data_IF_481774109480
#
_entry.id   IF_481774109480
#
_cell.length_a   1.000
_cell.length_b   1.000
_cell.length_c   1.000
_cell.angle_alpha   90.00
_cell.angle_beta   90.00
_cell.angle_gamma   90.00
#
_symmetry.space_group_name_H-M   'P 1'
#
loop_
_entity.id
_entity.type
_entity.pdbx_description
1 polymer ?
#
# COMPACT_ATOMS: atom_id res chain seq x y z
N UNK A 1 -67.94 3.27 54.52
CA UNK A 1 -67.85 4.29 54.79
C UNK A 1 -66.32 4.45 53.65
N UNK A 2 -66.56 5.86 52.69
CA UNK A 2 -65.59 5.46 51.15
C UNK A 2 -63.93 5.90 51.76
N UNK A 3 -63.09 5.54 50.92
CA UNK A 3 -61.97 6.06 50.64
C UNK A 3 -60.99 5.64 50.69
N UNK A 4 -61.02 4.52 49.43
CA UNK A 4 -59.66 5.18 48.07
C UNK A 4 -58.34 5.14 48.26
N UNK A 5 -57.66 4.30 48.12
CA UNK A 5 -56.48 5.18 46.90
C UNK A 5 -55.38 3.34 46.84
N UNK A 6 -55.34 3.56 45.06
CA UNK A 6 -54.31 3.52 44.92
C UNK A 6 -53.98 2.00 44.94
N UNK A 7 -53.76 1.15 43.88
CA UNK A 7 -52.30 0.53 43.47
C UNK A 7 -53.11 -0.42 41.97
N UNK A 8 -52.83 0.58 40.96
CA UNK A 8 -52.62 0.43 39.56
C UNK A 8 -51.69 -0.14 39.21
N UNK A 9 -51.30 -1.30 38.42
CA UNK A 9 -50.31 -1.97 37.75
C UNK A 9 -49.25 -2.12 38.30
N UNK A 10 -49.07 -3.36 38.16
CA UNK A 10 -47.63 -4.45 38.26
C UNK A 10 -47.96 -5.98 37.82
N UNK A 11 -47.92 -6.20 36.49
CA UNK A 11 -47.74 -7.43 35.73
C UNK A 11 -47.62 -7.30 34.51
N UNK A 12 -46.39 -6.44 34.25
CA UNK A 12 -46.16 -6.11 32.78
C UNK A 12 -44.56 -6.67 32.56
N UNK A 13 -44.31 -7.73 33.18
CA UNK A 13 -42.42 -8.65 33.08
C UNK A 13 -42.11 -9.07 31.46
N UNK A 14 -41.76 -8.15 30.86
CA UNK A 14 -40.43 -8.26 30.04
C UNK A 14 -40.28 -9.07 28.83
N UNK A 15 -41.31 -9.46 27.86
CA UNK A 15 -40.46 -9.80 26.53
C UNK A 15 -39.56 -8.72 26.12
N UNK A 16 -38.32 -8.35 26.54
CA UNK A 16 -37.48 -7.99 25.91
C UNK A 16 -36.44 -9.03 25.29
N UNK A 17 -37.18 -9.81 24.15
CA UNK A 17 -36.17 -9.85 22.61
C UNK A 17 -35.11 -9.11 22.67
N UNK A 18 -33.95 -9.15 22.95
CA UNK A 18 -33.18 -8.84 22.63
C UNK A 18 -32.84 -9.28 21.49
N UNK A 19 -33.36 -8.64 20.30
CA UNK A 19 -32.64 -9.05 18.77
C UNK A 19 -31.19 -7.94 19.05
N UNK A 20 -29.99 -8.84 19.01
CA UNK A 20 -29.05 -8.45 19.25
C UNK A 20 -29.06 -8.84 17.60
N UNK A 21 -29.56 -7.84 16.96
CA UNK A 21 -29.04 -7.37 15.31
C UNK A 21 -27.31 -7.03 15.74
N UNK A 22 -26.82 -8.17 15.16
CA UNK A 22 -25.38 -7.86 15.73
C UNK A 22 -24.99 -6.86 14.48
N UNK A 23 -24.26 -5.89 14.38
CA UNK A 23 -24.06 -5.14 12.94
C UNK A 23 -23.47 -6.34 11.92
N UNK A 24 -24.39 -6.42 10.74
CA UNK A 24 -24.05 -7.51 9.86
C UNK A 24 -22.85 -6.48 9.34
N UNK A 25 -21.40 -7.37 9.80
CA UNK A 25 -20.27 -7.27 9.65
C UNK A 25 -20.36 -6.91 8.14
N UNK A 26 -19.60 -5.73 7.20
CA UNK A 26 -20.08 -4.95 6.25
C UNK A 26 -20.04 -6.38 5.13
N UNK A 27 -21.02 -6.78 4.52
CA UNK A 27 -20.64 -8.15 3.40
C UNK A 27 -19.72 -7.56 2.24
N UNK A 28 -19.16 -6.14 2.00
CA UNK A 28 -18.34 -5.70 1.22
C UNK A 28 -16.91 -4.90 2.20
N UNK A 29 -16.60 -5.91 3.05
CA UNK A 29 -15.40 -5.40 3.58
C UNK A 29 -13.87 -5.65 2.80
N UNK A 30 -13.63 -4.37 2.55
CA UNK A 30 -12.51 -4.11 1.59
C UNK A 30 -11.49 -3.76 2.82
N UNK A 31 -10.30 -4.68 2.47
CA UNK A 31 -9.16 -4.10 3.81
C UNK A 31 -8.38 -3.70 2.75
N UNK A 32 -7.18 -2.79 3.28
CA UNK A 32 -6.63 -2.38 2.75
C UNK A 32 -5.33 -1.81 3.53
N UNK A 33 -4.18 -2.65 2.84
CA UNK A 33 -2.54 -2.55 3.71
C UNK A 33 -1.43 -2.19 2.80
N UNK A 34 -0.54 -1.89 3.40
CA UNK A 34 0.67 -1.35 2.49
C UNK A 34 1.70 -1.42 3.31
N UNK A 35 2.74 -1.39 2.06
CA UNK A 35 4.31 -2.22 2.38
C UNK A 35 5.47 -1.66 1.87
N UNK A 36 6.61 -2.20 1.80
CA UNK A 36 8.23 -1.69 1.07
C UNK A 36 8.84 -2.51 1.31
N UNK A 37 10.21 -2.35 0.52
CA UNK A 37 11.46 -2.63 0.55
C UNK A 37 12.74 -2.05 -0.24
N UNK A 38 13.39 -2.49 0.44
CA UNK A 38 14.77 -1.85 -0.39
C UNK A 38 15.62 -3.41 -0.83
N UNK A 39 15.83 -3.44 -1.49
CA UNK A 39 16.66 -4.34 -2.56
C UNK A 39 17.40 -4.11 -3.81
N UNK A 40 18.74 -4.01 -2.98
CA UNK A 40 19.98 -3.42 -4.07
C UNK A 40 19.53 -1.90 -3.91
N UNK A 41 19.42 -1.53 -5.46
CA UNK A 41 19.29 0.31 -5.66
C UNK A 41 18.07 0.13 -5.47
N UNK A 42 16.80 -0.74 -5.26
CA UNK A 42 15.81 -0.61 -5.91
C UNK A 42 14.69 -0.49 -4.60
N UNK A 43 14.32 0.39 -4.37
CA UNK A 43 13.24 0.94 -3.38
C UNK A 43 11.46 0.92 -3.69
N UNK A 44 10.78 0.20 -3.31
CA UNK A 44 9.60 -0.22 -3.57
C UNK A 44 8.70 0.00 -2.52
N UNK A 45 7.43 0.56 -2.45
CA UNK A 45 6.25 1.11 -1.99
C UNK A 45 5.15 0.15 -2.77
N UNK A 46 4.01 -0.23 -1.89
CA UNK A 46 2.95 -1.27 -2.32
C UNK A 46 1.92 -1.07 -1.43
N UNK A 47 0.91 -1.17 -2.06
CA UNK A 47 -0.37 -1.30 -1.66
C UNK A 47 -1.60 -2.22 -2.30
N UNK A 48 -2.47 -2.90 -1.22
CA UNK A 48 -2.90 -4.06 -1.78
C UNK A 48 -3.90 -4.17 -0.72
N UNK A 49 -4.97 -4.16 -1.62
CA UNK A 49 -6.61 -3.86 -1.24
C UNK A 49 -7.19 -5.45 -1.42
N UNK A 50 -7.71 -6.35 -0.24
CA UNK A 50 -8.56 -7.60 -0.27
C UNK A 50 -9.87 -6.63 -0.26
N UNK A 51 -10.48 -7.99 -1.35
CA UNK A 51 -11.89 -7.76 -0.37
C UNK A 51 -12.47 -9.05 -0.12
N UNK A 52 -12.87 -8.95 1.03
CA UNK A 52 -13.32 -10.32 2.20
C UNK A 52 -11.52 -11.11 2.54
N UNK A 53 -11.19 -12.63 2.01
CA UNK A 53 -9.94 -12.44 2.75
C UNK A 53 -9.10 -12.94 0.68
N UNK A 54 -9.69 -12.24 -0.31
CA UNK A 54 -8.81 -12.43 -1.57
C UNK A 54 -8.77 -11.09 -2.24
N UNK A 55 -7.74 -11.10 -2.65
CA UNK A 55 -7.07 -9.82 -3.34
C UNK A 55 -7.70 -9.17 -3.85
N UNK A 56 -8.08 -8.02 -4.45
CA UNK A 56 -9.02 -7.03 -5.10
C UNK A 56 -8.16 -6.62 -6.28
N UNK A 57 -7.65 -5.28 -5.67
CA UNK A 57 -6.57 -4.86 -6.63
C UNK A 57 -4.99 -4.86 -5.26
N UNK A 58 -3.81 -4.67 -6.11
CA UNK A 58 -2.35 -4.29 -5.92
C UNK A 58 -2.35 -3.33 -6.78
N UNK A 59 -1.46 -2.69 -6.16
CA UNK A 59 -0.37 -1.55 -6.76
C UNK A 59 1.35 -1.01 -6.18
N UNK A 60 1.95 -0.94 -7.45
CA UNK A 60 3.74 -0.56 -6.82
C UNK A 60 4.07 0.37 -7.24
N UNK A 61 4.84 1.14 -6.12
CA UNK A 61 5.90 2.32 -6.98
C UNK A 61 7.22 1.97 -6.84
N UNK A 62 7.92 1.77 -7.70
CA UNK A 62 9.60 1.22 -7.83
C UNK A 62 10.38 2.33 -8.57
N UNK A 63 11.50 2.66 -7.94
CA UNK A 63 13.08 3.75 -8.38
C UNK A 63 14.34 2.55 -8.15
N UNK A 64 14.69 2.87 -9.25
CA UNK A 64 16.30 1.80 -9.22
C UNK A 64 17.05 2.73 -9.41
N UNK A 65 17.13 3.76 -8.58
CA UNK A 65 18.32 4.51 -8.54
C UNK A 65 18.52 5.10 -9.78
N UNK A 66 19.72 5.55 -10.79
CA UNK A 66 19.42 6.35 -12.03
C UNK A 66 18.99 5.29 -13.20
N UNK A 67 18.62 4.18 -13.11
CA UNK A 67 18.31 3.16 -14.02
C UNK A 67 16.89 3.28 -14.43
N UNK A 68 16.38 3.97 -13.56
CA UNK A 68 14.66 4.84 -14.03
C UNK A 68 13.60 4.29 -12.73
N UNK A 69 12.48 4.86 -13.27
CA UNK A 69 11.47 4.22 -12.25
C UNK A 69 10.11 3.77 -13.01
N UNK A 70 9.56 2.99 -12.26
CA UNK A 70 7.95 2.69 -12.61
C UNK A 70 6.89 2.42 -11.51
N UNK A 71 5.29 2.88 -12.02
CA UNK A 71 4.12 2.31 -11.38
C UNK A 71 3.77 1.34 -11.48
N UNK A 72 2.92 0.70 -11.10
CA UNK A 72 2.04 -0.63 -11.78
C UNK A 72 0.60 -0.80 -10.77
N UNK A 73 -0.24 -0.76 -11.45
CA UNK A 73 -1.75 -1.11 -10.87
C UNK A 73 -2.69 -2.27 -11.10
N UNK A 74 -2.30 -3.52 -10.53
CA UNK A 74 -2.86 -4.79 -10.72
C UNK A 74 -4.69 -4.94 -10.22
N UNK A 75 -4.83 -5.59 -10.98
CA UNK A 75 -6.66 -6.06 -10.65
C UNK A 75 -6.20 -7.55 -10.65
N UNK A 76 -6.68 -7.87 -9.49
CA UNK A 76 -7.26 -9.58 -9.16
C UNK A 76 -8.59 -9.96 -9.11
N UNK A 77 -8.83 -11.24 -9.40
CA UNK A 77 -10.19 -12.00 -8.98
C UNK A 77 -9.70 -13.53 -8.85
N UNK A 78 -10.31 -13.53 -8.09
CA UNK A 78 -10.11 -15.28 -7.50
C UNK A 78 -8.47 -15.82 -7.31
N UNK A 79 -8.15 -15.21 -6.70
CA UNK A 79 -6.68 -14.94 -6.98
C UNK A 79 -5.70 -15.18 -7.63
N UNK A 80 -6.05 -15.01 -8.89
CA UNK A 80 -5.46 -14.42 -10.24
C UNK A 80 -5.28 -13.36 -10.73
N UNK A 81 -4.18 -12.53 -10.96
CA UNK A 81 -3.70 -11.71 -11.88
C UNK A 81 -4.77 -11.55 -13.40
N UNK A 82 -5.86 -10.55 -13.04
CA UNK A 82 -6.65 -10.40 -14.32
C UNK A 82 -5.80 -9.18 -15.13
N UNK A 83 -5.70 -8.18 -14.43
CA UNK A 83 -4.95 -7.20 -15.79
C UNK A 83 -4.21 -6.40 -14.76
N UNK A 84 -2.86 -5.38 -15.64
CA UNK A 84 -2.22 -4.79 -14.86
C UNK A 84 -1.97 -3.82 -16.00
N UNK A 85 -1.80 -2.34 -15.75
CA UNK A 85 -1.21 -1.48 -16.62
C UNK A 85 0.10 -0.79 -15.88
N UNK A 86 1.51 -0.71 -16.20
CA UNK A 86 2.75 -0.49 -15.76
C UNK A 86 3.18 0.76 -16.68
N UNK A 87 3.97 1.94 -16.02
CA UNK A 87 3.92 3.13 -17.00
C UNK A 87 5.26 3.75 -15.80
N UNK A 88 6.01 4.28 -16.55
CA UNK A 88 7.50 4.99 -15.84
C UNK A 88 8.27 5.06 -17.26
N UNK A 89 9.55 5.37 -16.48
CA UNK A 89 10.89 5.03 -17.75
C UNK A 89 12.21 4.27 -17.20
N UNK A 90 12.23 3.84 -18.62
CA UNK A 90 13.61 2.57 -18.37
C UNK A 90 14.64 2.82 -19.05
N UNK A 91 16.01 2.47 -18.92
CA UNK A 91 17.23 2.81 -19.89
C UNK A 91 16.99 1.74 -20.92
N UNK A 92 17.36 2.42 -22.18
CA UNK A 92 17.29 1.77 -23.59
C UNK A 92 18.45 1.83 -24.06
N UNK A 93 18.80 1.10 -25.11
CA UNK A 93 19.95 0.45 -25.24
C UNK A 93 20.78 1.53 -25.51
N UNK A 94 20.96 2.61 -25.50
CA UNK A 94 21.40 3.98 -26.03
C UNK A 94 21.85 4.53 -24.62
N UNK A 95 21.21 3.39 -23.39
CA UNK A 95 21.63 4.55 -21.42
C UNK A 95 20.81 5.19 -21.52
N UNK A 96 19.76 5.61 -22.51
CA UNK A 96 19.08 7.07 -22.13
C UNK A 96 17.36 6.63 -21.35
N UNK A 97 17.36 7.51 -20.03
CA UNK A 97 15.48 6.89 -19.52
C UNK A 97 15.21 7.87 -20.79
N UNK A 98 13.94 6.76 -21.18
CA UNK A 98 12.74 6.86 -21.80
C UNK A 98 11.36 6.22 -21.42
N UNK A 99 10.32 6.81 -21.79
CA UNK A 99 8.84 6.43 -21.18
C UNK A 99 8.85 5.21 -21.84
N UNK A 100 8.01 4.41 -20.95
CA UNK A 100 7.73 3.02 -21.36
C UNK A 100 6.11 2.86 -20.74
N UNK A 101 5.34 1.75 -21.16
CA UNK A 101 4.18 1.34 -20.94
C UNK A 101 3.94 0.03 -20.93
N UNK A 102 3.62 -0.32 -20.48
CA UNK A 102 2.78 -1.88 -20.15
C UNK A 102 1.63 -1.86 -20.10
N UNK A 103 1.10 -3.07 -20.52
CA UNK A 103 -0.85 -2.86 -20.45
C UNK A 103 -0.90 -4.65 -20.75
N UNK A 104 -1.19 -5.66 -20.11
CA UNK A 104 -1.65 -6.80 -20.22
C UNK A 104 -3.12 -7.27 -19.50
N UNK A 105 -4.07 -8.16 -19.70
CA UNK A 105 -4.89 -8.68 -19.33
C UNK A 105 -5.08 -10.39 -19.25
N UNK A 106 -4.98 -11.12 -18.78
CA UNK A 106 -5.27 -12.46 -18.36
C UNK A 106 -6.72 -13.11 -18.42
N UNK A 107 -6.41 -14.59 -18.73
CA UNK A 107 -7.62 -15.27 -18.43
C UNK A 107 -8.08 -15.64 -17.21
N UNK A 108 -8.32 -16.56 -16.99
CA UNK A 108 -8.57 -17.36 -15.99
C UNK A 108 -7.82 -18.60 -15.54
N UNK A 109 -7.30 -18.93 -16.47
CA UNK A 109 -6.02 -19.61 -16.45
C UNK A 109 -4.37 -19.08 -16.66
N UNK A 110 -4.73 -17.98 -16.55
CA UNK A 110 -3.40 -17.07 -16.37
C UNK A 110 -3.18 -16.71 -17.78
N UNK A 111 -3.23 -16.71 -18.42
CA UNK A 111 -2.64 -16.76 -20.32
C UNK A 111 -3.08 -15.26 -20.51
N UNK A 112 -2.33 -14.99 -21.14
CA UNK A 112 -2.18 -13.45 -21.86
C UNK A 112 -2.93 -12.98 -23.06
N UNK A 113 -4.49 -12.84 -22.77
CA UNK A 113 -5.71 -12.23 -23.89
C UNK A 113 -5.59 -10.94 -24.68
N UNK A 114 -4.71 -9.95 -23.94
CA UNK A 114 -4.20 -9.00 -24.65
C UNK A 114 -3.23 -8.15 -24.04
N UNK A 115 -2.09 -7.82 -24.89
CA UNK A 115 -0.76 -7.35 -25.03
C UNK A 115 -0.31 -6.00 -25.31
N UNK A 116 0.08 -4.84 -24.25
CA UNK A 116 0.63 -3.85 -25.40
C UNK A 116 1.54 -3.82 -24.31
N UNK A 117 2.59 -3.19 -24.96
CA UNK A 117 4.08 -2.84 -24.62
C UNK A 117 4.78 -2.20 -25.97
N UNK A 118 4.81 -0.60 -24.71
CA UNK A 118 5.54 0.72 -25.67
C UNK A 118 6.67 1.36 -25.08
N UNK A 119 8.11 0.79 -25.98
CA UNK A 119 8.81 2.01 -25.27
C UNK A 119 8.76 3.13 -26.01
N UNK A 120 9.41 4.21 -25.77
CA UNK A 120 9.65 5.39 -26.37
C UNK A 120 8.39 5.63 -27.75
N UNK A 121 7.41 5.29 -27.68
CA UNK A 121 5.81 5.38 -28.64
C UNK A 121 5.92 4.56 -29.20
N UNK A 122 6.90 3.66 -29.24
CA UNK A 122 7.22 2.48 -30.47
C UNK A 122 6.73 0.70 -29.28
N UNK A 123 5.71 0.25 -30.35
CA UNK A 123 4.97 -1.10 -29.96
C UNK A 123 6.28 -1.96 -29.95
N UNK A 124 6.27 -2.78 -29.26
CA UNK A 124 7.16 -3.92 -28.94
C UNK A 124 6.44 -5.49 -28.78
N UNK A 125 6.67 -6.79 -28.72
CA UNK A 125 6.22 -7.81 -28.53
C UNK A 125 6.64 -8.07 -27.23
N UNK A 126 5.71 -8.53 -26.24
CA UNK A 126 6.52 -8.58 -25.03
C UNK A 126 6.59 -10.35 -25.36
N UNK A 127 7.81 -11.01 -24.60
CA UNK A 127 8.11 -12.03 -24.39
C UNK A 127 7.95 -12.98 -23.63
N UNK A 128 7.47 -13.73 -23.35
CA UNK A 128 6.92 -15.30 -22.18
C UNK A 128 7.30 -14.74 -21.13
N UNK A 129 8.77 -14.84 -21.17
CA UNK A 129 9.55 -14.48 -20.06
C UNK A 129 9.62 -13.51 -19.66
N UNK A 130 9.54 -12.23 -20.21
CA UNK A 130 8.73 -10.96 -19.23
C UNK A 130 7.29 -10.98 -18.90
N UNK A 131 6.21 -11.72 -19.27
CA UNK A 131 5.07 -11.61 -18.87
C UNK A 131 5.07 -12.69 -17.41
N UNK A 132 5.82 -13.75 -17.70
CA UNK A 132 6.22 -14.71 -16.37
C UNK A 132 6.55 -13.81 -14.95
N UNK A 133 7.88 -12.86 -15.61
CA UNK A 133 8.20 -12.03 -14.55
C UNK A 133 7.25 -11.10 -13.83
N UNK A 134 6.82 -10.29 -14.60
CA UNK A 134 5.33 -9.77 -14.55
C UNK A 134 4.38 -10.31 -13.64
N UNK A 135 3.85 -11.63 -13.92
CA UNK A 135 2.96 -12.16 -12.86
C UNK A 135 3.89 -12.69 -11.65
N UNK A 136 5.22 -12.84 -11.73
CA UNK A 136 5.93 -13.21 -10.36
C UNK A 136 5.60 -11.72 -9.37
N UNK A 137 6.30 -10.76 -9.89
CA UNK A 137 6.69 -9.29 -8.84
C UNK A 137 4.86 -8.98 -8.30
N UNK A 138 3.87 -9.15 -9.08
CA UNK A 138 2.61 -8.95 -8.72
C UNK A 138 2.28 -9.70 -7.81
N UNK A 139 2.58 -10.82 -7.84
CA UNK A 139 2.58 -11.81 -6.92
C UNK A 139 3.59 -11.26 -5.17
N UNK A 140 4.39 -11.22 -6.02
CA UNK A 140 5.25 -10.72 -4.91
C UNK A 140 5.37 -9.23 -3.66
N UNK A 141 4.44 -8.52 -4.85
CA UNK A 141 3.39 -7.67 -3.90
C UNK A 141 2.87 -7.88 -2.84
N UNK A 142 1.60 -9.12 -3.25
CA UNK A 142 0.89 -9.47 -2.22
C UNK A 142 1.37 -10.21 -1.08
N UNK A 143 2.55 -11.26 -1.41
CA UNK A 143 3.21 -11.69 -0.32
C UNK A 143 4.19 -10.94 0.67
N UNK A 144 4.49 -9.98 0.12
CA UNK A 144 5.31 -9.07 0.78
C UNK A 144 4.27 -8.42 1.87
N UNK A 145 3.69 -7.56 1.41
CA UNK A 145 2.53 -6.77 1.84
C UNK A 145 2.15 -7.63 3.00
N UNK A 146 1.66 -8.68 2.88
CA UNK A 146 0.55 -9.63 3.94
C UNK A 146 1.55 -9.92 4.38
N UNK A 147 2.40 -10.40 4.57
CA UNK A 147 3.75 -11.03 5.72
C UNK A 147 4.09 -9.42 6.95
N UNK A 148 4.17 -8.60 6.04
CA UNK A 148 4.90 -7.55 6.86
C UNK A 148 3.91 -6.81 7.61
N UNK A 149 2.35 -7.01 7.13
CA UNK A 149 1.11 -6.38 7.68
C UNK A 149 0.54 -7.38 8.90
N UNK A 150 0.99 -8.53 8.70
CA UNK A 150 1.06 -10.08 10.30
C UNK A 150 2.08 -9.31 11.04
N UNK A 151 2.95 -9.22 10.80
CA UNK A 151 4.23 -8.51 11.68
C UNK A 151 3.87 -7.13 12.20
N UNK A 152 2.99 -6.80 12.02
CA UNK A 152 1.97 -5.19 12.18
C UNK A 152 2.78 -4.36 11.83
N UNK A 153 3.09 -4.06 10.52
CA UNK A 153 4.43 -2.99 9.94
C UNK A 153 3.64 -2.52 8.35
N UNK A 154 3.80 -0.95 8.22
CA UNK A 154 2.56 -0.41 6.98
C UNK A 154 3.80 0.51 6.79
N UNK A 155 3.62 0.81 5.25
CA UNK A 155 4.56 2.06 4.91
C UNK A 155 4.49 3.20 5.72
N UNK A 156 5.10 4.03 5.63
CA UNK A 156 4.84 4.90 6.38
C UNK A 156 6.00 6.49 5.82
N UNK A 157 4.87 7.19 5.17
CA UNK A 157 5.95 8.22 4.38
C UNK A 157 5.47 9.79 5.00
N UNK A 158 6.49 10.49 4.95
CA UNK A 158 6.40 12.22 5.66
C UNK A 158 7.32 12.87 5.58
N UNK A 159 7.66 14.32 6.15
CA UNK A 159 8.21 15.25 6.44
C UNK A 159 8.74 15.37 7.60
N UNK A 160 9.97 15.09 7.81
CA UNK A 160 10.73 15.51 8.88
C UNK A 160 10.64 16.91 8.64
N UNK A 161 10.59 17.63 9.99
CA UNK A 161 10.48 19.54 10.38
C UNK A 161 11.58 19.72 10.88
N UNK A 162 12.69 18.99 11.32
CA UNK A 162 13.64 19.27 12.70
C UNK A 162 13.28 19.14 14.33
N UNK A 163 11.67 18.29 14.16
CA UNK A 163 11.49 18.53 15.41
C UNK A 163 10.21 17.15 15.65
N UNK A 164 9.21 17.29 14.93
CA UNK A 164 7.88 16.17 14.16
C UNK A 164 8.28 15.77 13.20
N UNK A 165 7.69 14.74 12.63
CA UNK A 165 7.64 13.82 11.32
C UNK A 165 5.81 13.93 11.52
N UNK A 166 5.76 14.66 10.27
CA UNK A 166 4.39 15.19 9.61
C UNK A 166 4.01 13.78 8.50
N UNK A 167 3.23 12.75 8.53
CA UNK A 167 3.21 11.87 7.60
C UNK A 167 2.57 12.72 6.42
N UNK A 168 2.29 11.77 5.30
CA UNK A 168 1.45 12.30 4.23
C UNK A 168 0.12 12.33 4.39
N UNK A 169 -0.18 11.17 5.25
CA UNK A 169 -1.88 10.93 5.73
C UNK A 169 -2.84 11.97 6.88
N UNK A 170 -1.45 12.78 6.78
CA UNK A 170 -1.98 13.99 8.12
C UNK A 170 -1.91 13.88 9.90
N UNK A 171 -0.73 12.66 10.27
CA UNK A 171 -0.76 12.25 11.31
C UNK A 171 0.51 13.04 11.48
N UNK A 172 0.90 13.25 13.02
CA UNK A 172 2.30 13.62 13.45
C UNK A 172 3.22 12.98 14.29
N UNK A 173 4.32 12.89 14.44
CA UNK A 173 4.97 12.04 15.71
C UNK A 173 6.11 13.10 15.81
N UNK A 174 6.54 13.28 17.38
CA UNK A 174 7.42 13.84 18.11
C UNK A 174 8.20 13.01 18.77
N UNK A 175 8.43 11.46 18.17
CA UNK A 175 9.08 10.51 18.46
C UNK A 175 9.31 9.59 17.81
N UNK A 176 10.52 9.30 16.89
CA UNK A 176 10.97 8.19 16.20
C UNK A 176 12.05 7.19 16.76
N UNK A 177 11.49 6.26 17.32
CA UNK A 177 12.07 5.08 17.53
C UNK A 177 13.12 3.72 16.38
N UNK A 178 14.26 4.01 16.25
CA UNK A 178 14.85 2.89 15.31
C UNK A 178 14.73 1.93 15.63
N UNK A 179 14.79 0.82 15.29
CA UNK A 179 14.79 -0.58 15.91
C UNK A 179 15.93 -1.03 15.58
N UNK A 180 16.38 -0.88 14.53
CA UNK A 180 18.23 -1.15 13.99
C UNK A 180 18.84 0.55 14.31
N UNK A 181 20.43 0.19 14.16
CA UNK A 181 21.41 1.10 14.35
C UNK A 181 21.29 1.60 12.86
N UNK A 182 20.77 2.94 12.71
CA UNK A 182 20.99 3.14 11.25
C UNK A 182 22.34 4.19 11.42
N UNK A 183 22.79 4.42 10.16
CA UNK A 183 24.15 4.62 10.51
C UNK A 183 23.72 6.24 10.20
N UNK A 184 24.90 6.73 11.50
CA UNK A 184 25.17 8.37 11.63
C UNK A 184 24.64 9.14 10.77
N UNK A 185 24.97 9.67 9.57
CA UNK A 185 24.64 10.36 8.21
C UNK A 185 23.51 9.85 8.20
N UNK A 186 22.54 8.99 8.01
CA UNK A 186 21.38 8.91 8.55
C UNK A 186 20.50 9.97 9.00
N UNK A 187 20.95 9.42 10.48
CA UNK A 187 20.48 10.11 11.85
C UNK A 187 20.97 11.51 12.02
N UNK A 188 21.97 12.07 11.34
CA UNK A 188 22.28 13.45 10.91
C UNK A 188 21.70 14.39 10.40
N UNK A 189 21.07 13.96 8.68
CA UNK A 189 19.88 13.78 7.80
C UNK A 189 19.33 14.24 8.31
N UNK A 190 18.59 13.05 9.09
CA UNK A 190 17.12 13.63 9.59
C UNK A 190 17.03 14.68 10.37
N UNK A 191 18.19 14.89 11.56
CA UNK A 191 18.38 15.84 12.67
C UNK A 191 18.32 17.61 11.90
N UNK A 192 19.09 17.41 10.99
CA UNK A 192 19.72 18.63 10.46
C UNK A 192 19.04 19.68 8.86
N UNK A 193 18.68 18.71 8.17
CA UNK A 193 17.49 19.45 7.01
C UNK A 193 16.07 18.66 6.97
N UNK A 194 15.40 19.94 7.07
CA UNK A 194 13.80 19.38 6.19
C UNK A 194 14.13 18.29 5.05
N UNK A 195 13.34 17.17 5.68
CA UNK A 195 13.79 15.77 4.63
C UNK A 195 12.01 15.43 4.28
N UNK A 196 12.19 14.70 3.60
CA UNK A 196 11.21 13.63 3.05
C UNK A 196 11.79 12.25 3.07
N UNK A 197 11.13 11.55 4.53
CA UNK A 197 11.17 10.27 4.51
C UNK A 197 10.18 9.13 4.34
N UNK A 198 10.30 7.58 4.23
CA UNK A 198 9.81 6.70 3.83
C UNK A 198 10.29 5.58 4.81
N UNK A 199 9.61 4.91 5.07
CA UNK A 199 9.83 3.53 6.06
C UNK A 199 8.82 2.65 6.40
N UNK A 200 9.39 1.64 6.35
CA UNK A 200 8.60 0.43 7.17
C UNK A 200 8.85 0.15 8.59
N UNK A 201 7.26 0.23 9.20
CA UNK A 201 7.07 0.66 10.87
C UNK A 201 6.10 0.59 11.04
N UNK A 202 5.48 0.55 12.44
CA UNK A 202 4.47 0.50 13.27
C UNK A 202 4.18 1.04 14.24
N UNK A 203 3.39 2.03 14.30
CA UNK A 203 2.16 2.75 15.42
C UNK A 203 1.73 2.34 16.66
N UNK A 204 2.76 2.53 17.66
CA UNK A 204 2.20 2.04 19.31
C UNK A 204 2.18 3.18 19.94
N UNK A 205 0.94 3.83 20.38
CA UNK A 205 0.57 4.72 21.80
C UNK A 205 1.09 6.12 20.87
N UNK A 206 0.69 6.46 19.85
CA UNK A 206 1.92 7.85 19.68
C UNK A 206 3.11 7.62 19.63
N UNK A 207 3.97 6.98 19.10
CA UNK A 207 5.17 6.35 19.13
C UNK A 207 5.33 5.89 17.59
N UNK A 208 6.33 6.64 16.80
CA UNK A 208 6.89 5.64 15.15
C UNK A 208 7.79 4.68 15.83
N UNK A 209 7.56 3.24 15.68
CA UNK A 209 8.61 2.67 15.68
C UNK A 209 8.94 1.99 14.24
N UNK A 210 10.78 2.32 13.94
CA UNK A 210 10.96 2.09 12.68
C UNK A 210 11.76 0.52 12.22
N UNK A 211 10.86 -0.29 11.89
CA UNK A 211 12.10 -0.79 11.32
C UNK A 211 12.43 -1.40 9.88
N UNK A 212 12.44 -0.98 8.93
CA UNK A 212 13.63 -0.35 7.89
C UNK A 212 13.49 0.96 7.17
N UNK A 213 14.18 2.30 7.08
CA UNK A 213 14.19 3.27 6.02
C UNK A 213 14.54 2.60 4.74
N UNK A 214 13.16 2.94 4.03
CA UNK A 214 12.71 2.88 2.72
C UNK A 214 13.31 3.85 1.91
N UNK A 215 13.02 4.98 2.11
CA UNK A 215 13.77 6.22 0.95
C UNK A 215 14.32 7.20 1.72
N UNK A 216 14.85 8.59 1.49
CA UNK A 216 15.33 9.78 2.21
C UNK A 216 15.40 10.72 0.88
N UNK A 217 14.84 11.93 0.91
CA UNK A 217 15.21 12.40 -0.23
C UNK A 217 14.66 13.91 0.42
N UNK A 218 14.98 14.93 -0.32
CA UNK A 218 15.02 16.33 0.09
C UNK A 218 13.57 16.38 0.33
N UNK A 219 12.81 17.51 0.98
CA UNK A 219 11.71 18.26 1.29
C UNK A 219 10.63 18.27 0.16
N UNK A 220 11.34 19.04 -0.78
CA UNK A 220 10.80 19.19 -2.34
C UNK A 220 10.69 17.81 -2.75
N UNK A 221 10.57 16.78 -2.51
CA UNK A 221 9.88 15.14 -2.92
C UNK A 221 8.63 14.92 -2.35
N UNK A 222 7.77 14.96 -3.37
CA UNK A 222 6.09 14.54 -2.84
C UNK A 222 6.05 13.14 -2.64
N UNK A 223 4.76 13.21 -1.80
CA UNK A 223 4.30 11.83 -1.23
C UNK A 223 4.02 11.08 -2.24
N UNK A 224 4.44 9.83 -2.35
CA UNK A 224 3.72 8.83 -3.43
C UNK A 224 2.74 8.44 -3.13
N UNK A 225 1.70 8.87 -4.11
CA UNK A 225 0.46 8.34 -4.40
C UNK A 225 0.61 6.67 -4.67
N UNK A 226 -0.86 6.33 -4.29
CA UNK A 226 -1.37 4.27 -4.96
C UNK A 226 -1.71 4.92 -5.83
N UNK A 227 -0.66 4.38 -6.98
CA UNK A 227 -0.88 3.78 -8.27
C UNK A 227 -2.54 4.06 -8.48
N UNK A 228 -2.93 4.71 -9.73
CA UNK A 228 -4.80 4.02 -10.19
C UNK A 228 -4.37 4.57 -11.85
N UNK A 229 -4.31 3.57 -12.30
CA UNK A 229 -4.00 3.67 -13.97
C UNK A 229 -5.12 2.55 -14.23
N UNK A 230 -5.20 1.55 -13.76
CA UNK A 230 -6.99 1.06 -14.49
C UNK A 230 -8.30 1.82 -13.53
N UNK A 231 -9.02 2.28 -14.61
CA UNK A 231 -10.18 2.71 -14.50
C UNK A 231 -11.45 1.47 -14.07
N UNK A 232 -11.43 2.18 -12.41
CA UNK A 232 -12.85 1.24 -11.99
C UNK A 232 -13.86 0.97 -12.61
#
# INVERSE_FOLDING_TARGET
>A
MKKAFLLVSLLSTFLIGCSSTSPRKNLEQFETHTGGQVMGDATSFYWVTNKLTQPHTSADYVTVGDYGWYQTDYAWSEGVLREFIREGEQRNSSNELVPYRVHVRFNKSGEAVYQQYRIDSKILPIQAKQLENYQKEAKSVLETTMKQNDEGLRLVQGYWDGSSFKTCAGGEFDRIEFNQTLPSFVIDRLASVESYAAFLGSDLLGKMSVEELLMLAEDSHDCVVRPSLLKE
#
